data_IF_606286445589
#
_entry.id   IF_606286445589
#
_cell.length_a   1.000
_cell.length_b   1.000
_cell.length_c   1.000
_cell.angle_alpha   90.00
_cell.angle_beta   90.00
_cell.angle_gamma   90.00
#
_symmetry.space_group_name_H-M   'P 1'
#
loop_
_entity.id
_entity.type
_entity.pdbx_description
1 polymer ?
#
# COMPACT_ATOMS: atom_id res chain seq x y z
N UNK A 1 -99.47 56.14 -59.91
CA UNK A 1 -98.48 55.47 -58.09
C UNK A 1 -97.71 54.16 -58.56
N UNK A 2 -97.75 53.73 -59.96
CA UNK A 2 -97.05 52.09 -60.34
C UNK A 2 -95.49 52.93 -60.36
N UNK A 3 -94.81 54.22 -60.56
CA UNK A 3 -93.91 53.95 -60.99
C UNK A 3 -93.06 55.07 -59.69
N UNK A 4 -93.68 55.16 -58.18
CA UNK A 4 -93.07 55.27 -57.28
C UNK A 4 -92.73 53.76 -56.55
N UNK A 5 -93.29 52.83 -56.76
CA UNK A 5 -93.21 51.69 -56.17
C UNK A 5 -92.35 50.84 -56.84
N UNK A 6 -92.03 50.94 -57.92
CA UNK A 6 -90.94 50.98 -58.82
C UNK A 6 -89.89 51.14 -57.76
N UNK A 7 -89.71 52.96 -57.91
CA UNK A 7 -88.78 53.66 -57.25
C UNK A 7 -88.49 53.36 -55.68
N UNK A 8 -89.37 52.46 -55.18
CA UNK A 8 -89.40 52.61 -53.39
C UNK A 8 -88.43 50.98 -53.47
N UNK A 9 -88.81 50.02 -54.64
CA UNK A 9 -88.40 48.92 -54.34
C UNK A 9 -86.68 48.55 -54.99
N UNK A 10 -86.55 49.77 -55.94
CA UNK A 10 -84.64 49.64 -56.08
C UNK A 10 -84.31 50.49 -54.76
N UNK A 11 -85.08 51.53 -54.09
CA UNK A 11 -83.90 52.04 -53.13
C UNK A 11 -84.07 51.32 -51.64
N UNK A 12 -84.88 50.23 -51.49
CA UNK A 12 -84.64 48.70 -50.37
C UNK A 12 -83.22 48.25 -50.08
N UNK A 13 -82.70 47.94 -51.00
CA UNK A 13 -81.37 47.26 -50.85
C UNK A 13 -80.26 48.66 -50.84
N UNK A 14 -79.98 49.56 -51.26
CA UNK A 14 -79.45 50.70 -50.58
C UNK A 14 -79.96 51.29 -49.74
N UNK A 15 -80.35 51.27 -48.80
CA UNK A 15 -80.90 51.00 -46.91
C UNK A 15 -80.45 49.74 -46.15
N UNK A 16 -80.84 49.17 -47.10
CA UNK A 16 -80.12 47.78 -46.65
C UNK A 16 -78.71 47.94 -46.22
N UNK A 17 -78.03 48.53 -47.16
CA UNK A 17 -76.49 48.37 -47.58
C UNK A 17 -76.56 49.95 -46.93
N UNK A 18 -76.63 50.67 -46.31
CA UNK A 18 -76.56 51.97 -45.13
C UNK A 18 -76.51 51.69 -44.06
N UNK A 19 -77.58 50.32 -43.72
CA UNK A 19 -77.86 50.27 -42.27
C UNK A 19 -76.49 48.89 -41.76
N UNK A 20 -76.17 47.84 -42.97
CA UNK A 20 -75.09 47.15 -42.95
C UNK A 20 -73.66 47.99 -42.56
N UNK A 21 -73.51 48.82 -43.69
CA UNK A 21 -72.17 49.92 -43.35
C UNK A 21 -71.78 50.90 -42.05
N UNK A 22 -73.25 51.27 -41.59
CA UNK A 22 -73.41 51.75 -40.45
C UNK A 22 -73.35 50.62 -39.28
N UNK A 23 -73.79 49.61 -39.06
CA UNK A 23 -73.37 48.13 -37.97
C UNK A 23 -71.94 48.29 -38.34
N UNK A 24 -71.14 47.52 -38.96
CA UNK A 24 -69.93 47.67 -38.92
C UNK A 24 -68.93 48.52 -39.21
N UNK A 25 -69.24 49.79 -39.24
CA UNK A 25 -68.48 50.83 -38.69
C UNK A 25 -68.40 51.18 -37.30
N UNK A 26 -69.84 50.55 -36.23
CA UNK A 26 -69.87 50.19 -35.26
C UNK A 26 -69.16 49.72 -34.38
N UNK A 27 -69.14 48.49 -35.16
CA UNK A 27 -68.16 47.20 -34.70
C UNK A 27 -66.35 47.49 -34.82
N UNK A 28 -66.14 48.11 -35.91
CA UNK A 28 -65.35 48.52 -36.36
C UNK A 28 -64.69 49.66 -35.05
N UNK A 29 -65.27 50.47 -34.45
CA UNK A 29 -65.14 51.20 -33.54
C UNK A 29 -65.06 50.82 -31.96
N UNK A 30 -65.89 49.20 -32.05
CA UNK A 30 -65.84 48.75 -30.90
C UNK A 30 -64.43 48.04 -30.62
N UNK A 31 -64.01 47.32 -31.54
CA UNK A 31 -63.00 46.85 -32.01
C UNK A 31 -61.60 47.54 -31.79
N UNK A 32 -61.57 48.97 -32.23
CA UNK A 32 -60.65 49.37 -32.17
C UNK A 32 -60.55 50.40 -30.83
N UNK A 33 -61.92 50.22 -30.21
CA UNK A 33 -61.68 50.36 -28.40
C UNK A 33 -61.30 49.45 -27.20
N UNK A 34 -61.47 48.25 -28.02
CA UNK A 34 -61.02 47.10 -27.77
C UNK A 34 -59.43 46.35 -27.42
N UNK A 35 -59.04 46.65 -28.82
CA UNK A 35 -57.38 47.23 -29.34
C UNK A 35 -56.77 47.98 -28.47
N UNK A 36 -57.26 49.24 -28.24
CA UNK A 36 -56.80 50.35 -27.88
C UNK A 36 -56.40 49.96 -25.87
N UNK A 37 -57.51 49.39 -25.60
CA UNK A 37 -57.37 49.10 -24.19
C UNK A 37 -56.46 48.18 -23.88
N UNK A 38 -56.38 46.40 -24.66
CA UNK A 38 -55.37 45.40 -24.70
C UNK A 38 -54.18 45.86 -25.27
N UNK A 39 -53.77 47.25 -25.76
CA UNK A 39 -52.45 47.62 -25.83
C UNK A 39 -51.60 48.41 -24.57
N UNK A 40 -52.99 49.06 -23.97
CA UNK A 40 -52.74 49.76 -22.63
C UNK A 40 -52.39 48.65 -21.59
N UNK A 41 -53.44 47.71 -21.21
CA UNK A 41 -52.73 46.48 -20.56
C UNK A 41 -51.33 46.04 -20.98
N UNK A 42 -51.44 46.02 -21.97
CA UNK A 42 -49.69 45.37 -22.27
C UNK A 42 -48.72 46.64 -21.93
N UNK A 43 -48.94 47.50 -22.33
CA UNK A 43 -47.67 48.38 -21.85
C UNK A 43 -47.68 48.99 -20.36
N UNK A 44 -48.52 48.39 -19.26
CA UNK A 44 -48.76 48.16 -17.90
C UNK A 44 -48.30 47.12 -18.00
N UNK A 45 -47.80 46.06 -18.39
CA UNK A 45 -47.43 44.73 -18.15
C UNK A 45 -45.90 44.89 -18.26
N UNK A 46 -45.70 45.32 -19.09
CA UNK A 46 -44.42 45.78 -19.74
C UNK A 46 -43.93 46.48 -18.66
N UNK A 47 -44.44 47.86 -18.33
CA UNK A 47 -44.06 48.96 -17.37
C UNK A 47 -43.92 47.98 -16.07
N UNK A 48 -44.75 47.14 -15.25
CA UNK A 48 -44.58 46.72 -14.00
C UNK A 48 -43.10 45.50 -14.49
N UNK A 49 -43.12 44.55 -15.56
CA UNK A 49 -42.26 43.82 -15.79
C UNK A 49 -40.82 44.25 -15.59
N UNK A 50 -40.64 45.69 -16.09
CA UNK A 50 -39.84 46.55 -16.22
C UNK A 50 -39.82 46.95 -14.82
N UNK A 51 -40.29 47.35 -13.93
CA UNK A 51 -40.03 47.99 -12.60
C UNK A 51 -39.47 46.76 -11.80
N UNK A 52 -39.80 45.56 -11.68
CA UNK A 52 -39.71 44.49 -11.32
C UNK A 52 -38.34 43.61 -11.75
N UNK A 53 -38.21 44.07 -13.03
CA UNK A 53 -36.45 43.51 -13.55
C UNK A 53 -35.26 43.34 -12.46
N UNK A 54 -35.11 44.90 -11.95
CA UNK A 54 -34.13 45.20 -10.88
C UNK A 54 -33.78 44.17 -9.80
N UNK A 55 -35.38 44.04 -8.97
CA UNK A 55 -35.52 43.15 -7.78
C UNK A 55 -35.36 41.69 -8.43
N UNK A 56 -35.84 41.00 -9.61
CA UNK A 56 -35.69 40.08 -10.00
C UNK A 56 -33.79 39.74 -10.26
N UNK A 57 -33.08 40.73 -10.59
CA UNK A 57 -31.93 40.45 -10.72
C UNK A 57 -31.09 40.55 -9.41
N UNK A 58 -31.51 41.14 -8.29
CA UNK A 58 -30.61 41.35 -7.09
C UNK A 58 -31.06 40.31 -6.07
N UNK A 59 -32.29 39.14 -6.66
CA UNK A 59 -32.57 37.66 -6.12
C UNK A 59 -31.97 37.14 -6.42
N UNK A 60 -31.93 37.02 -7.69
CA UNK A 60 -30.61 35.98 -8.40
C UNK A 60 -29.54 36.13 -8.24
N UNK A 61 -28.75 37.28 -7.98
CA UNK A 61 -27.18 37.14 -7.45
C UNK A 61 -27.16 36.74 -6.17
N UNK A 62 -27.98 37.19 -5.25
CA UNK A 62 -28.12 36.74 -3.97
C UNK A 62 -28.53 35.23 -3.87
N UNK A 63 -29.45 34.32 -4.91
CA UNK A 63 -29.03 32.96 -4.77
C UNK A 63 -27.69 32.27 -5.26
N UNK A 64 -27.44 33.03 -6.19
CA UNK A 64 -25.75 32.84 -6.69
C UNK A 64 -24.60 32.89 -5.32
N UNK A 65 -24.98 33.87 -4.87
CA UNK A 65 -24.16 34.15 -3.70
C UNK A 65 -24.37 33.10 -2.93
N UNK A 66 -25.28 32.67 -2.43
CA UNK A 66 -25.65 31.97 -1.33
C UNK A 66 -25.20 30.44 -1.86
N UNK A 67 -25.10 29.82 -3.26
CA UNK A 67 -24.84 28.63 -3.96
C UNK A 67 -23.49 28.80 -3.62
N UNK A 68 -22.60 29.43 -4.07
CA UNK A 68 -21.36 29.90 -3.60
C UNK A 68 -20.82 29.74 -2.05
N UNK A 69 -21.18 30.36 -1.45
CA UNK A 69 -21.49 30.05 0.47
C UNK A 69 -21.76 28.50 0.73
N UNK A 70 -22.54 28.12 0.07
CA UNK A 70 -22.69 26.43 0.09
C UNK A 70 -21.81 25.70 -0.71
N UNK A 71 -21.15 25.66 -1.33
CA UNK A 71 -20.18 25.21 -2.06
C UNK A 71 -18.93 25.54 -0.80
N UNK A 72 -18.45 26.49 -0.77
CA UNK A 72 -17.67 27.06 -0.07
C UNK A 72 -18.11 26.05 1.70
N UNK A 73 -18.95 26.14 2.64
CA UNK A 73 -19.28 25.21 3.80
C UNK A 73 -19.18 23.90 3.18
N UNK A 74 -19.43 23.46 2.21
CA UNK A 74 -19.29 21.88 2.00
C UNK A 74 -17.61 21.47 1.55
N UNK A 75 -16.91 22.49 1.37
CA UNK A 75 -15.33 22.05 1.01
C UNK A 75 -15.02 22.11 2.44
N UNK A 76 -15.14 23.23 3.66
CA UNK A 76 -15.18 23.17 4.90
C UNK A 76 -15.04 21.84 5.57
N UNK A 77 -17.03 22.02 5.57
CA UNK A 77 -17.20 20.45 6.29
C UNK A 77 -16.44 18.95 5.57
N UNK A 78 -16.00 18.99 4.28
CA UNK A 78 -14.75 17.80 3.84
C UNK A 78 -13.42 18.13 4.82
N UNK A 79 -13.27 19.25 4.84
CA UNK A 79 -11.64 18.98 5.29
C UNK A 79 -11.80 19.13 6.89
N UNK A 80 -13.03 19.24 7.55
CA UNK A 80 -13.10 19.14 8.88
C UNK A 80 -13.20 17.59 9.13
N UNK A 81 -13.91 17.13 8.01
CA UNK A 81 -14.19 15.90 8.44
C UNK A 81 -12.57 14.69 7.79
N UNK A 82 -11.97 15.20 7.01
CA UNK A 82 -10.48 14.82 6.80
C UNK A 82 -9.78 14.77 7.88
N UNK A 83 -9.91 15.83 8.45
CA UNK A 83 -8.97 16.19 10.01
C UNK A 83 -8.99 15.69 11.14
N UNK A 84 -10.64 15.47 11.27
CA UNK A 84 -11.08 14.12 11.99
C UNK A 84 -10.31 13.03 12.10
N UNK A 85 -10.28 12.37 10.93
CA UNK A 85 -10.05 11.13 10.39
C UNK A 85 -8.43 11.06 10.38
N UNK A 86 -7.46 12.24 10.30
CA UNK A 86 -6.14 12.30 10.41
C UNK A 86 -5.88 12.38 11.90
N UNK A 87 -6.91 13.09 13.23
CA UNK A 87 -6.74 13.25 14.16
C UNK A 87 -6.73 11.44 14.98
N UNK A 88 -7.81 11.25 14.52
CA UNK A 88 -8.14 9.32 15.11
C UNK A 88 -6.95 8.39 14.76
N UNK A 89 -6.80 9.10 13.38
CA UNK A 89 -5.32 7.91 12.74
C UNK A 89 -3.83 8.13 13.68
N UNK A 90 -3.74 9.94 14.51
CA UNK A 90 -2.70 10.25 14.95
C UNK A 90 -2.74 9.79 16.23
N UNK A 91 -3.84 9.73 16.96
CA UNK A 91 -4.01 8.80 18.65
C UNK A 91 -4.02 7.44 18.37
N UNK A 92 -4.23 6.46 17.40
CA UNK A 92 -3.62 5.28 16.94
C UNK A 92 -2.13 4.97 17.00
N UNK A 93 -1.52 5.76 16.29
CA UNK A 93 -0.17 5.80 16.28
C UNK A 93 0.70 6.09 17.43
N UNK A 94 0.14 6.68 18.04
CA UNK A 94 0.57 7.44 19.54
C UNK A 94 0.28 6.03 20.74
N UNK A 95 -1.19 5.42 20.34
CA UNK A 95 -1.18 4.09 21.25
C UNK A 95 -0.36 3.09 20.99
N UNK A 96 0.00 2.74 19.55
CA UNK A 96 0.98 1.74 18.78
C UNK A 96 2.45 2.31 19.69
N UNK A 97 2.94 3.38 19.33
CA UNK A 97 4.20 4.04 20.03
C UNK A 97 4.29 3.72 21.59
N UNK A 98 2.81 4.03 22.96
CA UNK A 98 3.43 3.79 23.66
C UNK A 98 3.29 2.10 24.08
N UNK A 99 2.84 1.14 23.30
CA UNK A 99 2.79 -0.26 23.28
C UNK A 99 4.19 -0.98 22.87
N UNK A 100 4.55 -0.38 21.90
CA UNK A 100 6.09 -0.50 21.61
C UNK A 100 7.39 -0.15 22.26
N UNK A 101 6.58 1.00 23.07
CA UNK A 101 7.64 1.82 24.09
C UNK A 101 7.68 0.58 25.13
N UNK A 102 6.40 0.29 25.37
CA UNK A 102 6.46 -0.53 26.98
C UNK A 102 7.01 -2.07 26.56
N UNK A 103 6.99 -2.46 25.66
CA UNK A 103 7.66 -3.95 24.91
C UNK A 103 9.34 -3.78 24.81
N UNK A 104 9.82 -2.25 24.09
CA UNK A 104 11.25 -2.02 24.50
C UNK A 104 11.70 -2.25 25.98
N UNK A 105 11.00 -1.40 26.90
CA UNK A 105 11.31 -1.30 28.13
C UNK A 105 10.83 -2.80 28.98
N UNK A 106 10.10 -3.67 28.43
CA UNK A 106 10.03 -5.13 28.84
C UNK A 106 11.84 -5.67 28.45
N UNK A 107 11.73 -5.67 26.95
CA UNK A 107 12.97 -6.79 26.22
C UNK A 107 14.38 -5.74 27.18
N UNK A 108 14.65 -4.66 27.42
CA UNK A 108 15.49 -4.12 28.22
C UNK A 108 15.92 -4.88 29.45
N UNK A 109 14.67 -4.97 30.07
CA UNK A 109 14.82 -5.41 31.53
C UNK A 109 14.92 -7.03 31.73
N UNK A 110 14.48 -8.11 30.08
CA UNK A 110 14.90 -9.19 30.30
C UNK A 110 16.19 -9.01 29.86
N UNK A 111 16.81 -8.65 28.87
CA UNK A 111 18.10 -8.47 28.83
C UNK A 111 19.14 -8.70 29.47
N UNK A 112 19.06 -6.94 30.42
CA UNK A 112 19.40 -6.91 31.97
C UNK A 112 19.51 -8.34 32.57
N UNK A 113 18.42 -8.87 32.53
CA UNK A 113 18.54 -10.38 33.42
C UNK A 113 19.23 -11.24 33.41
N UNK A 114 19.18 -11.67 31.96
CA UNK A 114 19.81 -12.37 31.41
C UNK A 114 21.29 -12.59 31.06
N UNK A 115 22.12 -10.86 31.04
CA UNK A 115 23.25 -10.61 30.88
C UNK A 115 24.19 -10.88 32.46
N UNK A 116 23.01 -10.44 33.53
CA UNK A 116 23.88 -10.92 34.73
C UNK A 116 23.29 -12.42 34.98
N UNK A 117 22.38 -13.15 34.60
CA UNK A 117 22.30 -14.29 34.14
C UNK A 117 23.94 -15.14 34.02
N UNK A 118 24.39 -14.76 32.87
CA UNK A 118 25.02 -15.03 31.69
C UNK A 118 26.59 -14.79 32.43
N UNK A 119 26.97 -13.73 33.30
CA UNK A 119 27.88 -13.33 34.02
C UNK A 119 28.47 -14.15 35.26
N UNK A 120 27.07 -14.16 35.70
CA UNK A 120 26.98 -15.22 36.88
C UNK A 120 27.48 -16.86 36.32
N UNK A 121 27.22 -17.42 35.39
CA UNK A 121 27.01 -18.84 34.68
C UNK A 121 29.23 -18.29 34.37
N UNK A 122 29.01 -17.37 33.91
CA UNK A 122 30.52 -17.38 33.76
C UNK A 122 31.75 -17.52 34.54
N UNK A 123 31.22 -16.63 36.02
CA UNK A 123 32.05 -16.82 36.97
C UNK A 123 31.89 -18.03 37.28
N UNK A 124 30.96 -18.73 37.38
CA UNK A 124 31.42 -20.38 38.02
C UNK A 124 32.02 -21.40 37.11
N UNK A 125 32.11 -20.69 35.76
CA UNK A 125 32.65 -21.82 34.67
C UNK A 125 34.07 -21.25 34.75
N UNK A 126 34.93 -20.06 35.19
CA UNK A 126 35.74 -19.80 36.12
C UNK A 126 36.35 -20.49 37.02
N UNK A 127 35.46 -20.59 38.25
CA UNK A 127 35.77 -21.18 39.13
C UNK A 127 36.54 -22.59 39.15
N UNK A 128 35.34 -23.11 38.61
CA UNK A 128 35.45 -24.28 37.87
C UNK A 128 36.56 -24.87 37.51
N UNK A 129 36.92 -24.01 36.62
CA UNK A 129 38.29 -24.07 35.51
C UNK A 129 39.47 -23.80 36.37
N UNK A 130 39.71 -22.50 37.27
CA UNK A 130 40.79 -22.65 38.42
C UNK A 130 40.88 -23.93 39.24
N UNK A 131 39.83 -24.46 39.52
CA UNK A 131 39.78 -25.67 40.52
C UNK A 131 40.36 -27.08 39.68
N UNK A 132 40.08 -27.16 38.53
CA UNK A 132 40.32 -28.32 37.78
C UNK A 132 42.32 -27.80 37.33
N UNK A 133 42.45 -26.70 36.89
CA UNK A 133 43.79 -25.95 36.94
C UNK A 133 44.46 -26.30 38.18
N UNK A 134 44.36 -26.24 39.48
CA UNK A 134 45.23 -26.40 40.48
C UNK A 134 44.82 -27.64 40.80
N UNK A 135 44.03 -28.81 40.49
CA UNK A 135 44.22 -30.03 40.90
C UNK A 135 45.13 -30.68 39.71
N UNK A 136 44.98 -30.55 38.33
CA UNK A 136 45.90 -30.57 36.77
C UNK A 136 47.06 -30.28 37.80
N UNK A 137 47.47 -29.37 38.46
CA UNK A 137 49.61 -28.87 39.23
C UNK A 137 49.60 -29.89 39.88
N UNK A 138 48.47 -30.34 41.29
CA UNK A 138 48.82 -30.94 41.99
C UNK A 138 49.10 -32.38 41.74
N UNK A 139 48.17 -33.03 40.87
CA UNK A 139 48.75 -34.58 39.55
C UNK A 139 49.92 -34.24 39.57
N UNK A 140 50.09 -32.96 38.27
CA UNK A 140 51.44 -33.22 37.83
C UNK A 140 52.86 -33.11 38.98
N UNK A 141 52.50 -32.10 39.56
CA UNK A 141 53.79 -32.51 41.44
C UNK A 141 53.97 -33.98 41.90
N UNK A 142 52.61 -34.74 41.63
CA UNK A 142 52.56 -35.92 42.55
C UNK A 142 53.33 -36.98 41.40
N UNK A 143 52.77 -36.68 40.18
CA UNK A 143 53.46 -37.54 39.30
C UNK A 143 55.00 -36.72 38.71
N UNK A 144 55.64 -35.59 39.29
CA UNK A 144 57.00 -35.58 39.18
C UNK A 144 58.10 -35.63 40.48
N UNK A 145 57.08 -36.22 41.62
CA UNK A 145 57.50 -37.05 42.47
C UNK A 145 57.83 -38.34 42.27
N UNK A 146 57.03 -38.71 42.32
CA UNK A 146 57.02 -40.25 41.65
C UNK A 146 58.02 -40.69 40.43
N UNK A 147 58.07 -40.01 39.72
CA UNK A 147 59.28 -40.11 38.95
C UNK A 147 60.63 -39.74 39.36
N UNK A 148 60.33 -38.91 40.26
CA UNK A 148 61.71 -38.66 40.87
C UNK A 148 62.39 -39.20 41.66
N UNK A 149 61.41 -40.41 42.35
CA UNK A 149 61.35 -41.44 43.24
C UNK A 149 62.14 -42.61 42.71
N UNK A 150 61.44 -42.84 41.64
CA UNK A 150 61.51 -44.10 40.30
C UNK A 150 62.82 -43.53 39.62
N UNK A 151 63.30 -42.77 39.46
CA UNK A 151 64.74 -42.00 39.28
C UNK A 151 65.33 -42.61 40.29
N UNK A 152 65.34 -41.94 41.54
CA UNK A 152 66.15 -42.54 42.59
C UNK A 152 66.61 -43.35 43.15
N UNK A 153 65.76 -44.75 42.41
CA UNK A 153 65.72 -46.15 42.94
C UNK A 153 67.01 -46.67 41.50
N UNK A 154 66.12 -46.28 40.23
CA UNK A 154 66.88 -46.77 39.32
C UNK A 154 68.21 -46.38 39.90
N UNK A 155 68.40 -44.79 40.09
CA UNK A 155 70.15 -44.66 40.53
C UNK A 155 70.42 -45.47 41.60
N UNK A 156 69.86 -46.05 42.49
CA UNK A 156 70.31 -46.77 43.72
C UNK A 156 70.32 -48.34 42.86
N UNK A 157 69.59 -48.50 42.17
CA UNK A 157 69.90 -49.97 41.56
C UNK A 157 70.61 -49.81 40.28
N UNK A 158 71.21 -48.71 39.88
CA UNK A 158 72.61 -48.59 39.58
C UNK A 158 73.88 -48.30 39.72
N UNK A 159 73.67 -47.50 41.32
CA UNK A 159 74.97 -47.97 42.61
C UNK A 159 74.53 -49.11 42.92
N UNK A 160 74.06 -49.80 43.08
CA UNK A 160 74.36 -51.39 43.47
C UNK A 160 74.63 -52.56 42.32
N UNK A 161 74.26 -51.93 41.67
CA UNK A 161 75.04 -52.44 40.02
C UNK A 161 76.32 -52.03 39.68
N UNK A 162 76.99 -50.58 39.91
CA UNK A 162 78.33 -50.14 40.09
C UNK A 162 79.09 -50.16 40.84
N UNK A 163 78.88 -51.51 41.68
CA UNK A 163 79.89 -52.66 42.20
C UNK A 163 80.91 -53.36 41.78
N UNK A 164 79.79 -53.16 40.61
CA UNK A 164 80.84 -54.57 38.93
C UNK A 164 80.36 -53.36 37.54
N UNK A 165 81.36 -53.30 37.26
CA UNK A 165 81.09 -53.09 35.86
C UNK A 165 81.47 -51.13 35.70
N UNK A 166 82.73 -51.31 35.55
CA UNK A 166 83.50 -49.88 34.75
C UNK A 166 83.68 -50.69 33.24
N UNK A 167 83.06 -50.10 31.94
CA UNK A 167 83.39 -49.98 31.14
C UNK A 167 83.14 -49.68 29.22
N UNK A 168 83.49 -48.52 28.87
CA UNK A 168 83.52 -47.94 27.58
C UNK A 168 81.99 -48.57 26.86
N UNK A 169 81.44 -47.75 25.93
CA UNK A 169 82.24 -46.50 25.26
C UNK A 169 81.27 -45.92 23.97
N UNK A 170 81.30 -45.09 23.69
CA UNK A 170 81.44 -44.02 22.38
C UNK A 170 80.51 -44.48 21.51
N UNK A 171 79.84 -43.06 20.97
CA UNK A 171 79.05 -42.70 19.73
C UNK A 171 79.55 -43.48 18.42
N UNK A 172 78.42 -44.28 17.04
CA UNK A 172 78.38 -42.58 16.19
C UNK A 172 77.24 -42.32 15.76
N UNK A 173 76.61 -41.20 15.30
CA UNK A 173 76.28 -40.27 14.34
C UNK A 173 76.02 -41.23 12.84
N UNK A 174 74.87 -41.03 12.32
CA UNK A 174 74.47 -40.49 10.95
C UNK A 174 73.30 -40.87 10.65
N UNK A 175 72.74 -39.18 10.28
CA UNK A 175 72.22 -39.29 9.26
C UNK A 175 71.20 -39.87 7.72
N UNK A 176 70.55 -38.83 7.35
CA UNK A 176 69.58 -38.35 6.03
C UNK A 176 68.27 -38.74 6.02
N UNK A 177 67.37 -38.79 5.46
CA UNK A 177 66.92 -37.75 3.92
C UNK A 177 65.78 -36.86 4.19
N UNK A 178 66.06 -35.95 3.39
CA UNK A 178 64.40 -34.72 3.01
C UNK A 178 63.37 -35.44 2.09
N UNK A 179 62.60 -35.16 2.15
CA UNK A 179 61.25 -34.19 1.03
C UNK A 179 60.05 -33.60 1.52
N UNK A 180 59.73 -32.66 1.16
CA UNK A 180 59.84 -31.68 -0.36
C UNK A 180 58.59 -31.15 -0.67
N UNK A 181 58.48 -29.68 -0.72
CA UNK A 181 57.83 -28.62 -1.31
C UNK A 181 56.66 -28.50 -0.77
N UNK A 182 55.91 -27.43 -0.90
CA UNK A 182 55.37 -25.87 -1.88
C UNK A 182 53.65 -26.27 -1.32
N UNK A 183 52.96 -25.27 -0.68
CA UNK A 183 52.59 -24.29 -1.63
C UNK A 183 51.68 -23.41 -0.87
N UNK A 184 51.87 -22.01 -0.68
CA UNK A 184 50.87 -21.16 -0.18
C UNK A 184 49.31 -20.99 -1.27
N UNK A 185 48.39 -20.81 -0.24
CA UNK A 185 47.08 -19.87 -1.06
C UNK A 185 46.16 -19.68 0.10
N UNK A 186 46.07 -18.41 0.27
CA UNK A 186 44.92 -17.67 0.77
C UNK A 186 43.51 -17.74 0.43
N UNK A 187 42.63 -17.98 1.24
CA UNK A 187 41.49 -17.40 1.27
C UNK A 187 40.28 -17.55 2.79
N UNK A 188 40.00 -16.51 3.29
CA UNK A 188 38.67 -16.52 3.56
C UNK A 188 37.30 -17.18 3.41
N UNK A 189 36.74 -18.34 5.00
CA UNK A 189 35.81 -18.94 4.69
C UNK A 189 35.16 -19.38 5.89
N UNK A 190 34.96 -18.56 6.91
CA UNK A 190 34.17 -19.17 7.91
C UNK A 190 33.37 -20.29 7.58
N UNK A 191 33.64 -21.15 8.17
CA UNK A 191 32.17 -22.32 8.46
C UNK A 191 32.57 -23.14 10.27
N UNK A 192 31.28 -23.29 11.06
CA UNK A 192 31.09 -23.59 12.58
C UNK A 192 31.33 -25.24 11.68
N UNK A 193 32.45 -25.16 12.97
CA UNK A 193 32.49 -26.88 12.99
C UNK A 193 31.50 -27.54 14.45
N UNK A 194 30.71 -28.63 13.07
CA UNK A 194 29.57 -29.58 14.13
C UNK A 194 31.09 -30.86 14.55
N UNK A 195 31.25 -30.84 15.45
CA UNK A 195 32.16 -32.05 15.96
C UNK A 195 31.51 -33.20 16.25
N UNK A 196 31.63 -34.46 15.57
CA UNK A 196 32.06 -35.64 16.19
C UNK A 196 31.03 -36.94 16.11
N UNK A 197 30.52 -37.39 15.09
CA UNK A 197 30.47 -38.92 15.26
C UNK A 197 31.46 -39.13 16.06
N UNK A 198 32.21 -40.44 17.07
CA UNK A 198 33.32 -40.66 17.31
C UNK A 198 32.79 -42.18 17.61
N UNK A 199 32.77 -43.22 16.80
CA UNK A 199 33.34 -44.64 16.58
C UNK A 199 32.96 -45.16 18.56
N UNK A 200 32.67 -45.93 18.93
CA UNK A 200 32.51 -46.64 19.84
C UNK A 200 33.96 -47.64 19.87
N UNK A 201 34.84 -47.80 20.63
CA UNK A 201 35.71 -49.05 20.85
C UNK A 201 34.71 -50.06 21.52
N UNK A 202 35.34 -51.37 20.59
CA UNK A 202 35.03 -52.49 21.42
C UNK A 202 36.12 -53.22 22.42
N UNK A 203 35.18 -52.64 23.83
CA UNK A 203 35.74 -53.57 24.75
C UNK A 203 35.53 -55.09 25.04
N UNK A 204 37.11 -55.26 25.09
CA UNK A 204 36.98 -56.77 25.05
C UNK A 204 37.18 -57.34 26.14
N UNK A 205 36.01 -58.55 26.55
CA UNK A 205 35.68 -59.59 27.46
C UNK A 205 36.83 -60.46 26.93
N UNK A 206 37.85 -60.84 28.03
CA UNK A 206 38.69 -61.86 28.10
C UNK A 206 39.58 -62.57 28.99
N UNK A 207 38.63 -63.14 30.07
CA UNK A 207 39.32 -64.10 30.90
C UNK A 207 40.39 -64.10 31.56
N UNK A 208 40.39 -63.80 32.77
CA UNK A 208 41.91 -63.66 33.45
C UNK A 208 42.05 -65.38 33.85
N UNK A 209 42.05 -66.02 34.09
CA UNK A 209 42.74 -67.40 34.55
C UNK A 209 43.80 -67.30 35.60
N UNK A 210 43.47 -67.58 36.90
CA UNK A 210 44.96 -67.80 37.74
C UNK A 210 44.75 -68.71 38.78
N UNK A 211 44.15 -69.44 38.57
CA UNK A 211 44.19 -70.84 39.82
C UNK A 211 45.92 -70.46 40.38
N UNK A 212 46.10 -70.31 41.55
CA UNK A 212 47.00 -70.96 42.20
C UNK A 212 46.60 -71.84 43.80
N UNK A 213 46.91 -72.52 43.87
CA UNK A 213 46.99 -73.31 45.43
C UNK A 213 45.71 -73.19 46.38
N UNK A 214 45.49 -74.00 47.16
CA UNK A 214 45.49 -74.74 48.65
C UNK A 214 44.39 -76.06 48.90
N UNK A 215 45.36 -76.85 49.28
CA UNK A 215 45.13 -77.91 50.12
C UNK A 215 43.93 -78.16 50.85
N UNK A 216 43.46 -79.19 50.39
CA UNK A 216 42.34 -79.69 51.29
C UNK A 216 42.60 -79.72 52.79
N UNK A 217 42.18 -80.45 53.83
CA UNK A 217 41.52 -81.33 54.38
C UNK A 217 40.23 -81.75 54.40
N UNK A 218 39.84 -83.14 54.84
CA UNK A 218 38.44 -83.60 54.62
C UNK A 218 38.11 -82.77 55.96
N UNK A 219 36.64 -82.56 56.27
CA UNK A 219 36.03 -82.84 57.59
C UNK A 219 34.51 -82.45 57.07
N UNK A 220 33.42 -83.28 57.35
CA UNK A 220 32.00 -83.41 57.00
C UNK A 220 31.54 -82.10 56.45
N UNK A 221 30.45 -82.43 55.61
CA UNK A 221 29.77 -81.66 54.70
C UNK A 221 28.71 -80.93 55.94
N UNK A 222 28.20 -79.22 55.97
CA UNK A 222 27.12 -78.63 56.02
C UNK A 222 26.51 -77.98 55.45
N UNK A 223 26.22 -78.72 54.51
CA UNK A 223 25.18 -78.69 52.95
C UNK A 223 24.46 -77.59 52.82
N UNK A 224 23.58 -77.04 54.39
CA UNK A 224 22.88 -76.27 54.69
C UNK A 224 23.54 -74.80 54.39
N UNK A 225 24.46 -74.52 54.97
CA UNK A 225 25.62 -73.63 54.72
C UNK A 225 25.84 -73.20 53.34
N UNK A 226 26.10 -73.98 52.68
CA UNK A 226 26.37 -73.97 50.54
C UNK A 226 25.35 -73.42 50.44
N UNK A 227 23.77 -74.48 50.23
CA UNK A 227 22.71 -73.69 49.63
C UNK A 227 21.67 -72.27 50.26
N UNK A 228 22.18 -72.64 51.29
CA UNK A 228 22.04 -70.75 51.49
C UNK A 228 22.74 -69.44 51.30
N UNK A 229 24.42 -70.12 50.64
CA UNK A 229 25.21 -69.03 49.82
C UNK A 229 24.79 -69.14 48.59
N UNK A 230 24.41 -70.44 47.89
CA UNK A 230 23.85 -70.62 46.90
C UNK A 230 22.75 -69.30 46.77
N UNK A 231 21.84 -69.51 47.57
CA UNK A 231 20.53 -68.84 47.32
C UNK A 231 20.88 -67.39 47.89
N UNK A 232 21.97 -67.21 48.71
CA UNK A 232 22.09 -65.69 48.28
C UNK A 232 22.66 -65.29 47.29
N UNK A 233 23.61 -65.73 46.89
CA UNK A 233 24.35 -65.29 45.59
C UNK A 233 23.34 -65.20 44.12
N UNK A 234 22.34 -66.16 44.27
CA UNK A 234 21.53 -66.37 43.44
C UNK A 234 20.18 -64.93 43.53
N UNK A 235 19.89 -64.70 44.87
CA UNK A 235 18.92 -63.40 45.43
C UNK A 235 19.73 -62.18 44.82
N UNK A 236 21.43 -62.22 44.86
CA UNK A 236 22.22 -60.91 44.41
C UNK A 236 22.55 -60.94 43.33
N UNK A 237 22.15 -61.98 42.37
CA UNK A 237 22.56 -61.89 41.15
C UNK A 237 20.98 -61.41 39.99
N UNK A 238 19.90 -62.46 40.98
CA UNK A 238 18.93 -61.66 40.83
C UNK A 238 18.40 -59.82 40.93
N UNK A 239 18.36 -59.42 41.98
CA UNK A 239 18.29 -58.14 42.35
C UNK A 239 19.06 -57.38 41.17
N UNK A 240 20.37 -57.46 41.09
CA UNK A 240 21.23 -56.81 40.04
C UNK A 240 20.85 -56.91 38.67
N UNK A 241 20.04 -57.83 38.09
CA UNK A 241 19.55 -58.45 37.31
C UNK A 241 18.41 -57.48 37.12
N UNK A 242 17.43 -57.17 37.79
CA UNK A 242 15.97 -56.71 37.72
C UNK A 242 17.01 -55.14 37.94
N UNK A 243 17.51 -55.00 38.43
CA UNK A 243 18.31 -53.08 38.81
C UNK A 243 18.81 -53.02 37.10
N UNK A 244 19.52 -53.77 36.67
CA UNK A 244 20.02 -53.74 35.13
C UNK A 244 19.16 -53.21 34.34
N UNK A 245 17.86 -54.22 34.30
CA UNK A 245 16.83 -54.28 33.50
C UNK A 245 16.18 -53.28 33.61
N UNK A 246 16.29 -52.77 35.15
CA UNK A 246 14.90 -51.19 35.37
C UNK A 246 15.59 -49.98 35.13
N UNK A 247 17.38 -50.17 34.78
CA UNK A 247 18.39 -48.91 34.32
C UNK A 247 18.21 -49.08 32.73
N UNK A 248 18.24 -50.00 32.28
CA UNK A 248 18.48 -50.14 31.10
C UNK A 248 17.31 -50.08 30.02
N UNK A 249 15.95 -50.05 30.64
CA UNK A 249 14.92 -49.81 30.35
C UNK A 249 14.44 -48.43 30.52
N UNK A 250 14.62 -47.44 31.68
CA UNK A 250 14.61 -46.30 31.85
C UNK A 250 15.48 -45.02 30.90
N UNK A 251 16.53 -45.86 30.94
CA UNK A 251 17.78 -45.08 29.60
C UNK A 251 16.59 -45.52 28.56
N UNK A 252 16.20 -46.33 27.92
CA UNK A 252 15.51 -46.43 26.23
C UNK A 252 14.46 -45.43 26.71
N UNK A 253 13.76 -45.21 27.54
CA UNK A 253 12.52 -44.71 27.85
C UNK A 253 12.72 -43.06 27.64
N UNK A 254 14.18 -42.57 28.68
CA UNK A 254 14.31 -41.10 28.33
C UNK A 254 14.95 -41.01 27.18
N UNK A 255 15.23 -41.84 26.33
CA UNK A 255 15.98 -41.76 24.75
C UNK A 255 14.42 -41.53 23.91
N UNK A 256 13.29 -42.54 24.13
CA UNK A 256 12.41 -42.37 23.40
C UNK A 256 12.03 -41.03 23.64
N UNK A 257 11.40 -40.28 24.95
CA UNK A 257 11.32 -39.30 25.37
C UNK A 257 11.96 -38.04 24.79
N UNK A 258 13.02 -38.09 24.42
CA UNK A 258 14.06 -37.02 24.07
C UNK A 258 13.52 -37.09 21.80
N UNK A 259 13.65 -38.05 21.74
CA UNK A 259 13.04 -37.98 20.32
C UNK A 259 11.79 -37.57 19.78
N UNK A 260 10.35 -37.39 21.12
CA UNK A 260 9.08 -37.61 20.71
C UNK A 260 9.41 -35.88 21.14
N UNK A 261 10.10 -35.27 21.76
CA UNK A 261 9.95 -34.15 22.20
C UNK A 261 11.05 -33.18 20.72
N UNK A 262 11.98 -33.71 20.18
CA UNK A 262 12.57 -33.08 18.95
C UNK A 262 11.61 -33.47 17.70
N UNK A 263 10.71 -34.80 17.52
CA UNK A 263 9.73 -34.38 16.47
C UNK A 263 8.68 -33.79 17.18
N UNK A 264 8.49 -33.19 18.01
CA UNK A 264 7.13 -32.16 17.95
C UNK A 264 7.43 -30.62 17.81
N UNK A 265 8.99 -30.36 18.15
CA UNK A 265 9.67 -29.02 17.76
C UNK A 265 10.08 -29.02 16.48
N UNK A 266 10.29 -30.33 15.81
CA UNK A 266 9.72 -30.49 14.32
C UNK A 266 8.97 -30.09 13.52
N UNK A 267 8.07 -30.47 14.08
CA UNK A 267 6.29 -30.16 13.85
C UNK A 267 6.20 -28.52 13.88
N UNK A 268 6.22 -28.30 14.98
CA UNK A 268 5.73 -26.95 15.12
C UNK A 268 7.05 -26.11 14.08
N UNK A 269 8.47 -26.14 13.97
CA UNK A 269 8.83 -25.72 13.36
C UNK A 269 8.38 -25.76 11.51
N UNK A 270 8.12 -26.82 11.35
CA UNK A 270 7.52 -27.26 9.56
C UNK A 270 6.31 -26.33 9.82
N UNK A 271 5.65 -26.22 10.32
CA UNK A 271 3.86 -25.38 10.76
C UNK A 271 4.09 -23.72 10.64
N UNK A 272 5.35 -23.06 11.67
CA UNK A 272 5.86 -22.00 11.41
C UNK A 272 6.34 -21.45 9.99
N UNK A 273 7.25 -22.37 9.57
CA UNK A 273 7.83 -22.37 7.99
C UNK A 273 6.46 -22.12 7.12
N UNK A 274 5.57 -22.92 7.24
CA UNK A 274 4.48 -23.07 5.89
C UNK A 274 4.00 -21.54 6.22
N UNK A 275 3.96 -21.25 7.60
CA UNK A 275 2.69 -20.20 7.73
C UNK A 275 3.47 -18.83 7.49
N UNK A 276 4.68 -18.81 7.80
CA UNK A 276 5.88 -17.78 7.01
C UNK A 276 6.08 -17.93 5.97
N UNK A 277 5.98 -18.80 5.23
CA UNK A 277 5.50 -19.12 3.50
C UNK A 277 4.68 -19.10 2.69
N UNK A 278 3.42 -18.38 3.68
CA UNK A 278 2.07 -17.74 3.18
C UNK A 278 2.39 -15.91 3.38
N UNK A 279 2.87 -15.43 3.74
CA UNK A 279 3.08 -14.33 3.72
C UNK A 279 4.24 -13.84 2.64
N UNK A 280 4.85 -13.80 2.27
CA UNK A 280 5.30 -13.61 0.51
C UNK A 280 4.25 -13.84 -0.23
N UNK A 281 3.07 -14.79 -0.20
CA UNK A 281 2.63 -15.02 -1.62
C UNK A 281 1.71 -13.91 -0.91
N UNK A 282 1.18 -13.54 -0.06
CA UNK A 282 -0.39 -12.68 0.24
C UNK A 282 0.27 -11.04 -0.52
N UNK A 283 1.65 -10.70 0.33
CA UNK A 283 2.20 -9.72 -0.35
C UNK A 283 2.20 -9.89 -1.26
N UNK A 284 2.93 -10.36 -2.47
CA UNK A 284 2.97 -10.65 -4.16
C UNK A 284 1.29 -10.36 -4.43
N UNK A 285 -0.06 -11.25 -4.24
CA UNK A 285 -0.72 -10.63 -4.52
C UNK A 285 -1.44 -9.35 -4.11
N UNK A 286 -1.05 -8.96 -3.10
CA UNK A 286 -1.72 -7.33 -2.46
C UNK A 286 -1.03 -6.80 -3.60
N UNK A 287 0.80 -6.68 -3.64
CA UNK A 287 1.28 -5.47 -4.48
C UNK A 287 0.43 -6.27 -6.08
N UNK A 288 -0.09 -7.03 -6.45
CA UNK A 288 -0.46 -7.52 -7.82
C UNK A 288 -2.07 -7.03 -7.81
N UNK A 289 -2.85 -6.50 -6.92
CA UNK A 289 -3.58 -6.02 -6.84
C UNK A 289 -3.88 -4.26 -6.87
N UNK A 290 -2.41 -3.72 -6.02
CA UNK A 290 -2.25 -2.45 -5.85
C UNK A 290 -2.19 -1.72 -7.67
N UNK A 291 -1.29 -2.78 -8.13
CA UNK A 291 -0.22 -2.46 -9.49
C UNK A 291 -1.92 -1.93 -10.58
N UNK A 292 -2.74 -2.64 -10.36
CA UNK A 292 -4.24 -3.18 -10.77
C UNK A 292 -5.08 -1.75 -10.87
N UNK A 293 -5.23 -1.54 -9.38
CA UNK A 293 -5.22 -0.14 -9.02
C UNK A 293 -4.78 1.14 -9.78
N UNK A 294 -3.48 0.71 -9.93
CA UNK A 294 -2.52 2.38 -9.77
C UNK A 294 -2.83 2.30 -11.61
N UNK A 295 -3.23 0.87 -12.35
CA UNK A 295 -3.40 1.22 -13.64
C UNK A 295 -4.55 2.01 -14.14
N UNK A 296 -5.51 1.59 -13.67
CA UNK A 296 -7.28 1.34 -13.96
C UNK A 296 -7.09 3.55 -13.55
N UNK A 297 -6.49 3.62 -12.60
CA UNK A 297 -6.40 5.20 -11.88
C UNK A 297 -6.04 5.86 -13.42
N UNK A 298 -4.68 5.55 -13.83
CA UNK A 298 -4.00 5.74 -14.59
C UNK A 298 -4.80 6.30 -15.98
N UNK A 299 -5.36 5.54 -16.24
CA UNK A 299 -6.13 5.03 -17.57
C UNK A 299 -7.46 5.95 -17.49
N UNK A 300 -8.37 6.06 -15.87
CA UNK A 300 -9.32 6.97 -15.57
C UNK A 300 -8.58 8.69 -15.79
N UNK A 301 -7.76 9.16 -15.41
CA UNK A 301 -6.94 10.33 -15.73
C UNK A 301 -6.57 10.91 -16.70
N UNK A 302 -5.79 9.67 -17.50
CA UNK A 302 -6.18 9.87 -18.82
C UNK A 302 -6.73 10.14 -19.78
N UNK A 303 -8.12 9.50 -19.48
CA UNK A 303 -9.38 9.95 -20.02
C UNK A 303 -10.06 10.99 -19.71
N UNK A 304 -9.71 11.74 -18.50
CA UNK A 304 -10.33 12.85 -17.85
C UNK A 304 -9.62 14.09 -18.76
N UNK A 305 -8.51 13.94 -18.48
CA UNK A 305 -7.02 14.79 -19.30
C UNK A 305 -7.78 14.94 -20.57
N UNK A 306 -7.81 14.23 -21.37
CA UNK A 306 -8.34 14.36 -22.83
C UNK A 306 -9.88 14.79 -22.45
N UNK A 307 -10.53 14.89 -22.16
CA UNK A 307 -11.94 15.28 -22.13
C UNK A 307 -11.86 17.14 -21.39
N UNK A 308 -10.97 17.07 -20.58
CA UNK A 308 -10.97 18.51 -20.60
C UNK A 308 -9.96 18.92 -21.36
N UNK A 309 -9.02 18.35 -22.30
CA UNK A 309 -8.39 19.32 -23.30
C UNK A 309 -9.55 19.26 -24.51
N UNK A 310 -10.38 18.56 -24.90
CA UNK A 310 -11.34 18.66 -25.75
C UNK A 310 -12.45 19.26 -25.07
N UNK A 311 -13.04 19.86 -23.79
CA UNK A 311 -14.02 20.64 -23.47
C UNK A 311 -12.90 22.09 -23.90
N UNK A 312 -11.71 22.42 -23.36
CA UNK A 312 -10.87 23.57 -23.32
C UNK A 312 -11.39 23.97 -25.01
N UNK A 313 -10.52 23.13 -25.65
CA UNK A 313 -10.82 23.76 -27.13
C UNK A 313 -12.00 24.14 -27.63
N UNK A 314 -13.12 23.18 -27.72
CA UNK A 314 -14.79 23.51 -27.52
C UNK A 314 -14.77 24.80 -27.09
N UNK A 315 -14.26 25.40 -25.48
CA UNK A 315 -14.81 26.63 -25.53
C UNK A 315 -13.91 27.82 -26.17
N UNK A 316 -12.25 27.41 -26.50
CA UNK A 316 -11.79 28.61 -27.13
C UNK A 316 -12.35 28.43 -28.70
N UNK A 317 -12.98 27.56 -29.07
CA UNK A 317 -13.75 27.67 -30.88
C UNK A 317 -14.66 28.26 -30.35
N UNK A 318 -15.79 27.94 -29.36
CA UNK A 318 -16.77 29.03 -29.10
C UNK A 318 -16.63 30.65 -28.94
N UNK A 319 -15.48 30.51 -28.33
CA UNK A 319 -15.32 32.39 -28.33
C UNK A 319 -14.50 32.83 -29.51
N UNK A 320 -14.12 32.11 -30.20
CA UNK A 320 -13.42 32.83 -31.83
C UNK A 320 -14.66 32.87 -32.32
N UNK A 321 -15.67 31.94 -32.35
CA UNK A 321 -17.09 32.18 -33.35
C UNK A 321 -17.85 33.41 -32.52
N UNK A 322 -17.35 33.76 -31.41
CA UNK A 322 -18.22 35.02 -30.53
C UNK A 322 -17.70 36.41 -31.22
N UNK A 323 -16.45 35.94 -31.10
CA UNK A 323 -15.76 37.16 -31.60
C UNK A 323 -15.92 37.67 -32.75
N UNK A 324 -15.73 36.60 -33.68
CA UNK A 324 -15.84 37.18 -35.20
C UNK A 324 -17.14 37.24 -35.68
N UNK A 325 -18.62 36.75 -34.99
CA UNK A 325 -19.82 37.36 -34.44
C UNK A 325 -19.73 38.31 -34.49
N UNK A 326 -19.35 39.08 -33.09
CA UNK A 326 -19.01 40.38 -32.72
C UNK A 326 -18.59 41.75 -33.85
N UNK A 327 -17.38 41.01 -34.38
CA UNK A 327 -16.98 41.75 -35.53
C UNK A 327 -17.78 42.00 -36.38
N UNK A 328 -18.75 41.11 -37.15
CA UNK A 328 -19.11 41.28 -38.30
C UNK A 328 -20.48 41.96 -37.71
N UNK A 329 -21.29 42.09 -36.20
CA UNK A 329 -22.26 42.92 -36.20
C UNK A 329 -21.25 44.38 -35.79
N UNK A 330 -20.71 44.58 -35.48
CA UNK A 330 -19.86 45.75 -35.17
C UNK A 330 -19.97 46.19 -36.96
N UNK A 331 -19.22 45.63 -38.28
CA UNK A 331 -19.56 45.50 -39.78
C UNK A 331 -20.77 46.17 -39.66
N UNK A 332 -21.59 45.72 -39.75
CA UNK A 332 -22.91 46.24 -40.52
C UNK A 332 -23.64 47.38 -39.55
N UNK A 333 -23.09 47.56 -38.03
CA UNK A 333 -23.64 48.70 -37.47
C UNK A 333 -23.06 49.74 -38.08
N UNK A 334 -21.89 49.83 -38.26
CA UNK A 334 -20.83 50.69 -39.26
C UNK A 334 -21.21 51.13 -40.31
N UNK A 335 -21.67 50.51 -41.03
CA UNK A 335 -22.57 50.76 -42.93
C UNK A 335 -23.83 51.03 -42.10
N UNK A 336 -24.39 50.85 -41.48
CA UNK A 336 -25.88 51.24 -41.42
C UNK A 336 -25.80 52.83 -40.27
N UNK A 337 -25.10 52.99 -39.92
CA UNK A 337 -24.14 54.03 -39.35
C UNK A 337 -23.83 55.01 -40.41
N UNK A 338 -23.28 54.70 -41.30
CA UNK A 338 -22.25 55.05 -42.39
C UNK A 338 -23.63 56.09 -43.04
N UNK A 339 -24.43 55.29 -43.63
CA UNK A 339 -26.02 55.24 -44.12
C UNK A 339 -26.57 56.27 -43.29
N UNK A 340 -26.91 55.93 -42.36
CA UNK A 340 -28.07 57.27 -41.33
C UNK A 340 -27.58 58.47 -41.47
N UNK A 341 -26.00 58.83 -41.63
CA UNK A 341 -25.34 59.75 -41.01
C UNK A 341 -25.80 60.32 -42.62
N UNK A 342 -25.64 59.63 -43.94
CA UNK A 342 -25.65 60.64 -45.33
C UNK A 342 -27.01 60.82 -45.64
N UNK A 343 -27.79 60.09 -44.64
CA UNK A 343 -29.07 60.49 -45.13
C UNK A 343 -29.52 61.69 -43.98
N UNK A 344 -29.03 62.06 -42.91
CA UNK A 344 -28.90 63.25 -42.35
C UNK A 344 -28.80 64.06 -42.64
N UNK A 345 -27.44 64.00 -43.24
CA UNK A 345 -26.90 65.33 -43.71
C UNK A 345 -27.57 65.63 -45.20
N UNK A 346 -28.49 65.22 -46.00
CA UNK A 346 -29.13 65.47 -46.96
C UNK A 346 -30.38 66.08 -46.51
N UNK A 347 -31.06 65.38 -46.01
CA UNK A 347 -32.17 65.96 -45.12
C UNK A 347 -31.94 67.29 -44.49
N UNK A 348 -30.79 67.71 -43.77
CA UNK A 348 -30.80 68.57 -43.60
C UNK A 348 -30.36 69.91 -44.70
N UNK A 349 -29.98 69.41 -45.86
CA UNK A 349 -29.41 70.45 -47.01
C UNK A 349 -30.38 70.71 -47.78
N UNK A 350 -31.66 69.78 -47.88
CA UNK A 350 -32.58 69.74 -48.97
C UNK A 350 -34.10 69.11 -48.46
N UNK A 351 -34.41 70.07 -46.96
CA UNK A 351 -35.65 70.17 -46.64
C UNK A 351 -36.97 70.38 -47.57
N UNK A 352 -37.79 68.80 -47.24
CA UNK A 352 -38.99 68.81 -48.09
C UNK A 352 -38.87 68.36 -49.14
N UNK A 353 -37.71 67.66 -49.79
CA UNK A 353 -37.41 66.71 -50.82
C UNK A 353 -37.14 65.33 -50.52
N UNK A 354 -37.20 64.19 -51.07
CA UNK A 354 -36.95 62.38 -50.83
C UNK A 354 -35.55 62.84 -51.04
N UNK A 355 -34.68 62.56 -49.90
CA UNK A 355 -33.01 62.20 -49.81
C UNK A 355 -32.72 61.02 -51.37
N UNK A 356 -32.16 61.87 -51.92
CA UNK A 356 -31.46 61.15 -52.85
C UNK A 356 -31.14 59.87 -52.67
N UNK A 357 -29.74 59.72 -51.08
CA UNK A 357 -29.51 58.81 -50.73
C UNK A 357 -30.23 57.43 -50.31
N UNK A 358 -32.07 57.34 -50.29
CA UNK A 358 -32.33 56.55 -49.94
C UNK A 358 -32.18 55.71 -51.89
N UNK A 359 -32.14 56.21 -52.41
CA UNK A 359 -31.78 55.94 -53.62
C UNK A 359 -30.02 55.35 -53.80
N UNK A 360 -29.44 55.51 -53.20
CA UNK A 360 -28.12 55.48 -53.45
C UNK A 360 -27.88 54.00 -53.32
N UNK A 361 -28.11 52.83 -54.14
CA UNK A 361 -27.83 51.97 -54.59
C UNK A 361 -26.78 51.22 -54.00
N UNK A 362 -25.49 51.55 -54.61
CA UNK A 362 -24.36 51.49 -54.07
C UNK A 362 -24.02 50.98 -52.01
N UNK A 363 -24.66 51.75 -51.42
CA UNK A 363 -25.14 51.90 -49.55
C UNK A 363 -25.59 50.94 -49.75
N UNK A 364 -26.96 50.83 -50.04
CA UNK A 364 -28.06 49.36 -49.55
C UNK A 364 -26.85 47.72 -50.16
N UNK A 365 -25.85 48.01 -51.32
CA UNK A 365 -25.17 46.91 -52.32
C UNK A 365 -24.37 46.39 -50.77
N UNK A 366 -23.59 47.65 -50.26
CA UNK A 366 -22.82 47.56 -48.93
C UNK A 366 -23.50 46.75 -47.68
N UNK A 367 -24.68 47.44 -47.38
CA UNK A 367 -25.37 46.52 -46.05
C UNK A 367 -25.95 45.53 -46.13
N UNK A 368 -26.00 45.17 -47.80
CA UNK A 368 -26.66 43.94 -47.95
C UNK A 368 -25.46 43.14 -47.86
N UNK A 369 -24.31 43.27 -48.43
CA UNK A 369 -23.50 42.07 -48.15
C UNK A 369 -22.94 41.96 -46.92
N UNK A 370 -23.01 43.08 -45.94
CA UNK A 370 -22.76 42.85 -44.37
C UNK A 370 -23.44 42.16 -43.95
N UNK A 371 -24.91 42.11 -44.38
CA UNK A 371 -25.87 41.31 -44.10
C UNK A 371 -26.01 39.70 -44.31
N UNK A 372 -25.73 39.60 -45.55
CA UNK A 372 -25.12 37.94 -46.16
C UNK A 372 -23.86 37.70 -45.21
N UNK A 373 -23.18 38.08 -45.00
CA UNK A 373 -21.71 37.85 -44.52
C UNK A 373 -22.27 37.61 -42.65
N UNK A 374 -23.19 37.94 -42.27
CA UNK A 374 -23.51 37.81 -40.90
C UNK A 374 -24.36 36.12 -40.98
N UNK A 375 -25.25 36.31 -42.47
CA UNK A 375 -26.37 35.50 -42.51
C UNK A 375 -25.39 33.98 -42.90
N UNK A 376 -24.98 34.08 -43.63
CA UNK A 376 -23.95 32.94 -43.57
C UNK A 376 -23.52 31.98 -43.09
N UNK A 377 -23.00 32.51 -41.21
CA UNK A 377 -22.82 31.44 -40.75
C UNK A 377 -24.18 31.09 -39.71
N UNK A 378 -25.13 31.42 -39.91
CA UNK A 378 -26.64 31.30 -38.97
C UNK A 378 -26.73 30.16 -39.79
N UNK A 379 -27.18 29.51 -41.20
CA UNK A 379 -27.36 28.55 -41.68
C UNK A 379 -26.70 27.30 -41.47
N UNK A 380 -24.98 27.39 -41.34
CA UNK A 380 -23.93 26.43 -40.79
C UNK A 380 -24.71 25.66 -39.33
N UNK A 381 -24.93 26.64 -38.66
CA UNK A 381 -26.02 26.30 -37.30
C UNK A 381 -26.72 24.84 -37.66
N UNK A 382 -28.19 25.55 -38.37
CA UNK A 382 -28.91 24.73 -38.55
C UNK A 382 -28.48 23.33 -39.09
N UNK A 383 -27.66 23.27 -39.89
CA UNK A 383 -27.14 21.54 -40.45
C UNK A 383 -26.33 21.17 -39.24
N UNK A 384 -26.09 21.39 -38.79
CA UNK A 384 -24.92 20.55 -37.79
C UNK A 384 -25.64 20.12 -36.71
N UNK A 385 -26.48 20.76 -36.16
CA UNK A 385 -27.74 20.63 -34.96
C UNK A 385 -28.59 19.22 -35.47
N UNK A 386 -29.25 19.01 -37.18
CA UNK A 386 -30.02 18.21 -37.34
C UNK A 386 -29.14 16.91 -37.12
N UNK A 387 -27.64 17.07 -37.20
CA UNK A 387 -26.98 15.21 -37.69
C UNK A 387 -26.58 15.14 -36.18
N UNK A 388 -26.81 16.00 -35.32
CA UNK A 388 -26.20 15.35 -33.54
C UNK A 388 -27.68 14.78 -33.30
N UNK A 389 -29.01 14.60 -33.91
CA UNK A 389 -30.21 14.24 -32.86
C UNK A 389 -30.53 12.80 -33.49
N UNK A 390 -29.90 12.62 -34.71
CA UNK A 390 -29.84 11.27 -35.69
C UNK A 390 -28.94 10.41 -35.72
N UNK A 391 -27.89 10.48 -34.06
CA UNK A 391 -26.97 9.16 -33.86
C UNK A 391 -27.41 9.06 -32.17
#
# INVERSE_FOLDING_TARGET
>A
MAAAAEALLTYEPLQQLQHENFLLREENRRVQSEVRELLAWKDKAVAHMAAMAPARRRAALEVERAKQLQQQLRTVESSLKCRGALELATTELEAERDALQQRTDVLKRENATLKLQSEQRKHRAEQAEAQLSAMGESFRLHLERLVAMRESLDDASARDSMSKTEMENYDPTNNVRTSKANSASDKDGSTIPNNQDSTLPESEDGDADSSSSASLPAVSVDFAALVTGLDAVATKCLSWLQEHLAQSFARQQRKAARYEAQHAEIKQLKEQIQVAGRIPEQLAEDHAKQTRELTELRESHEQLQQRLADAEHMVLVQQQRREDMATRLRLVAGEVRQYLRLVRGEIKRKFGYLPEAIAHAESWARIAEALELLLCQSTDRCIRRGRAIDK
#
